data_IF_922327709503
#
_entry.id   IF_922327709503
#
_cell.length_a   1.000
_cell.length_b   1.000
_cell.length_c   1.000
_cell.angle_alpha   90.00
_cell.angle_beta   90.00
_cell.angle_gamma   90.00
#
_symmetry.space_group_name_H-M   'P 1'
#
loop_
_entity.id
_entity.type
_entity.pdbx_description
1 polymer ?
#
# COMPACT_ATOMS: atom_id res chain seq x y z
N UNK A 1 28.57 9.29 16.16
CA UNK A 1 27.67 9.02 16.21
C UNK A 1 26.19 9.32 15.23
N UNK A 2 25.22 8.51 14.73
CA UNK A 2 23.91 9.07 14.16
C UNK A 2 23.41 9.80 15.50
N UNK A 3 22.80 11.24 15.07
CA UNK A 3 22.55 12.41 16.03
C UNK A 3 20.84 12.26 15.56
N UNK A 4 20.18 11.38 14.99
CA UNK A 4 19.13 11.15 14.89
C UNK A 4 18.19 10.59 15.94
N UNK A 5 17.48 11.78 16.73
CA UNK A 5 16.34 11.18 17.64
C UNK A 5 15.13 10.52 16.87
N UNK A 6 14.28 9.73 17.48
CA UNK A 6 12.82 9.36 17.45
C UNK A 6 11.98 10.70 17.64
N UNK A 7 11.21 10.95 16.87
CA UNK A 7 10.08 12.30 16.93
C UNK A 7 9.44 11.48 17.99
N UNK A 8 8.79 12.04 18.75
CA UNK A 8 8.23 11.90 20.27
C UNK A 8 6.37 11.67 19.72
N UNK A 9 6.39 12.03 18.67
CA UNK A 9 5.12 11.92 17.83
C UNK A 9 5.09 11.50 16.69
N UNK A 10 4.24 10.48 15.49
CA UNK A 10 3.64 10.35 14.00
C UNK A 10 2.86 11.24 14.09
N UNK A 11 2.77 12.44 13.67
CA UNK A 11 1.92 12.92 12.69
C UNK A 11 0.92 12.17 11.99
N UNK A 12 -0.39 12.76 11.96
CA UNK A 12 -1.75 11.55 11.68
C UNK A 12 -1.63 12.22 10.17
N UNK A 13 -1.65 11.09 9.32
CA UNK A 13 -1.63 11.44 7.79
C UNK A 13 -3.00 12.23 7.55
N UNK A 14 -2.51 13.48 6.94
CA UNK A 14 -3.73 14.07 6.16
C UNK A 14 -3.87 13.97 4.80
N UNK A 15 -5.30 13.33 4.79
CA UNK A 15 -6.04 12.90 3.38
C UNK A 15 -6.64 14.14 2.74
N UNK A 16 -6.63 14.79 1.61
CA UNK A 16 -6.85 16.20 0.82
C UNK A 16 -8.47 15.25 0.74
N UNK A 17 -9.33 16.23 0.97
CA UNK A 17 -10.36 16.63 1.02
C UNK A 17 -11.41 15.75 0.22
N UNK A 18 -11.03 15.42 -1.44
CA UNK A 18 -11.23 14.67 -1.98
C UNK A 18 -10.52 12.74 -2.24
N UNK A 19 -10.22 12.66 -0.81
CA UNK A 19 -9.92 11.44 -0.17
C UNK A 19 -11.41 10.74 0.45
N UNK A 20 -11.28 9.42 -0.20
CA UNK A 20 -12.79 8.95 0.87
C UNK A 20 -11.22 8.15 1.83
N UNK A 21 -11.63 8.77 3.18
CA UNK A 21 -10.64 7.81 4.16
C UNK A 21 -11.70 6.62 4.86
N UNK A 22 -10.85 5.66 4.56
CA UNK A 22 -11.74 4.52 5.32
C UNK A 22 -10.13 3.52 5.79
N UNK A 23 -10.90 2.57 6.95
CA UNK A 23 -10.69 1.72 8.08
C UNK A 23 -9.79 0.38 7.24
N UNK A 24 -8.92 0.12 7.42
CA UNK A 24 -8.48 -1.46 6.88
C UNK A 24 -8.74 -2.25 8.19
N UNK A 25 -9.43 -3.18 7.57
CA UNK A 25 -10.18 -4.57 9.01
C UNK A 25 -8.78 -5.24 9.55
N UNK A 26 -8.64 -6.14 10.61
CA UNK A 26 -7.52 -7.03 10.90
C UNK A 26 -7.62 -8.31 10.01
N UNK A 27 -7.68 -8.42 8.72
CA UNK A 27 -7.48 -8.96 7.79
C UNK A 27 -7.27 -8.53 7.07
N UNK A 28 -6.71 -7.15 6.44
CA UNK A 28 -6.11 -6.54 5.68
C UNK A 28 -7.01 -5.91 4.40
N UNK A 29 -8.36 -5.67 4.77
CA UNK A 29 -8.98 -5.73 3.62
C UNK A 29 -10.34 -4.42 4.04
N UNK A 30 -10.29 -3.77 3.18
CA UNK A 30 -11.63 -2.37 3.29
C UNK A 30 -12.70 -2.49 2.67
N UNK A 31 -13.96 -1.68 3.53
CA UNK A 31 -15.14 -2.33 2.97
C UNK A 31 -15.62 -1.28 1.52
N UNK A 32 -15.70 -1.79 0.50
CA UNK A 32 -16.02 -0.92 -0.77
C UNK A 32 -17.46 -1.12 -1.75
N UNK A 33 -17.92 -0.44 -1.78
CA UNK A 33 -19.56 -0.67 -2.24
C UNK A 33 -20.21 -1.96 -2.06
N UNK A 34 -20.25 -2.09 -0.45
CA UNK A 34 -20.86 -3.63 -0.25
C UNK A 34 -20.37 -4.88 -0.08
N UNK A 35 -19.10 -4.37 -0.56
CA UNK A 35 -17.94 -5.65 -0.44
C UNK A 35 -16.17 -5.36 -0.11
N UNK A 36 -15.66 -6.43 0.13
CA UNK A 36 -14.61 -6.51 0.64
C UNK A 36 -13.19 -6.57 -0.13
N UNK A 37 -12.52 -5.14 0.43
CA UNK A 37 -11.15 -5.62 -0.97
C UNK A 37 -10.07 -5.66 -0.42
N UNK A 38 -9.31 -6.72 -0.77
CA UNK A 38 -8.07 -7.08 0.15
C UNK A 38 -7.27 -5.79 -0.43
N UNK A 39 -6.07 -5.04 0.76
CA UNK A 39 -4.77 -4.36 0.63
C UNK A 39 -3.69 -3.88 1.17
N UNK A 40 -3.49 -4.98 1.96
CA UNK A 40 -2.87 -5.69 2.36
C UNK A 40 -2.51 -5.37 4.06
N UNK A 41 -2.06 -6.83 4.80
CA UNK A 41 -2.15 -7.27 5.57
C UNK A 41 -1.12 -6.56 6.61
N UNK A 42 -0.54 -5.97 6.12
CA UNK A 42 0.45 -4.96 6.58
C UNK A 42 -0.36 -3.60 7.10
N UNK A 43 -0.99 -3.32 6.34
CA UNK A 43 -2.28 -2.12 6.91
C UNK A 43 -3.08 -2.51 8.15
N UNK A 44 -3.37 -3.41 9.06
CA UNK A 44 -4.12 -3.85 9.36
C UNK A 44 -4.41 -2.86 10.85
N UNK A 45 -5.73 -2.31 10.91
CA UNK A 45 -6.46 -1.17 11.43
C UNK A 45 -5.78 0.16 11.61
N UNK A 46 -4.97 0.23 10.02
CA UNK A 46 -4.63 2.00 9.76
C UNK A 46 -5.61 2.15 8.80
N UNK A 47 -5.43 3.57 8.49
CA UNK A 47 -6.28 4.03 7.85
C UNK A 47 -5.96 4.37 6.38
N UNK A 48 -6.51 3.99 4.82
CA UNK A 48 -6.18 4.19 3.67
C UNK A 48 -7.03 5.86 3.31
N UNK A 49 -6.53 6.44 2.59
CA UNK A 49 -7.27 7.34 1.38
C UNK A 49 -7.90 6.80 0.36
N UNK A 50 -8.95 6.54 0.08
CA UNK A 50 -9.11 6.71 -1.74
C UNK A 50 -9.37 7.93 -2.21
N UNK A 51 -8.78 8.20 -3.70
CA UNK A 51 -9.14 9.41 -4.37
C UNK A 51 -9.58 8.65 -5.90
N UNK A 52 -10.67 9.42 -6.14
CA UNK A 52 -11.42 8.97 -7.61
C UNK A 52 -10.41 9.58 -8.18
N UNK A 53 -10.20 8.03 -9.46
CA UNK A 53 -9.09 8.42 -10.15
C UNK A 53 -9.99 8.70 -11.78
N UNK A 54 -9.03 9.83 -12.47
CA UNK A 54 -10.11 10.16 -13.93
C UNK A 54 -10.32 9.10 -14.71
N UNK A 55 -9.67 8.22 -15.00
CA UNK A 55 -9.94 6.96 -15.57
C UNK A 55 -11.02 6.21 -15.33
N UNK A 56 -11.74 6.19 -14.14
CA UNK A 56 -12.28 5.28 -13.31
C UNK A 56 -11.13 4.65 -12.15
N UNK A 57 -12.65 4.58 -11.24
CA UNK A 57 -11.72 3.66 -9.90
C UNK A 57 -11.24 4.44 -9.11
N UNK A 58 -10.40 3.89 -8.21
CA UNK A 58 -9.58 4.94 -6.92
C UNK A 58 -8.47 4.67 -6.81
N UNK A 59 -7.45 5.97 -6.52
CA UNK A 59 -5.84 5.71 -6.02
C UNK A 59 -6.37 5.14 -4.73
N UNK A 60 -5.26 4.30 -4.20
CA UNK A 60 -5.32 3.93 -2.87
C UNK A 60 -4.08 4.37 -2.58
N UNK A 61 -4.45 5.06 -0.96
CA UNK A 61 -2.88 6.14 -0.44
C UNK A 61 -2.86 5.45 1.06
N UNK A 62 -2.24 5.45 1.34
CA UNK A 62 -1.32 5.09 2.70
C UNK A 62 -0.65 6.65 3.00
N UNK A 63 -0.90 7.02 4.03
CA UNK A 63 -0.02 8.25 4.06
C UNK A 63 0.25 8.86 3.40
N UNK A 64 1.44 9.25 2.94
CA UNK A 64 1.99 9.86 1.45
C UNK A 64 2.66 9.26 0.56
N UNK A 65 2.28 7.93 0.67
CA UNK A 65 2.22 6.90 -0.56
C UNK A 65 1.06 6.04 -1.14
N UNK A 66 1.52 6.32 -2.46
CA UNK A 66 0.47 5.33 -3.25
C UNK A 66 0.82 4.12 -3.31
N UNK A 67 -0.07 3.23 -3.21
CA UNK A 67 -0.59 1.77 -2.60
C UNK A 67 -0.82 1.06 -4.39
N UNK A 68 -1.37 1.62 -5.07
CA UNK A 68 -2.42 1.07 -6.01
C UNK A 68 -3.73 1.55 -6.74
N UNK A 69 -3.76 1.04 -7.53
CA UNK A 69 -5.47 1.29 -7.93
C UNK A 69 -6.50 0.48 -7.86
N UNK A 70 -7.31 0.63 -6.76
CA UNK A 70 -8.38 0.25 -6.89
C UNK A 70 -10.00 0.21 -8.34
N UNK A 71 -9.68 -0.98 -9.05
CA UNK A 71 -10.58 -0.77 -10.37
C UNK A 71 -11.84 -0.67 -9.82
N UNK A 72 -13.18 -0.52 -11.14
CA UNK A 72 -14.04 -0.13 -10.67
C UNK A 72 -14.92 -1.32 -10.62
N UNK A 73 -14.63 -2.43 -10.66
CA UNK A 73 -14.46 -3.93 -10.28
C UNK A 73 -14.50 -4.19 -8.95
N UNK A 74 -13.54 -3.53 -8.06
CA UNK A 74 -13.07 -3.83 -6.50
C UNK A 74 -12.15 -4.58 -6.89
N UNK A 75 -11.35 -4.95 -7.77
CA UNK A 75 -9.96 -5.19 -7.66
C UNK A 75 -9.11 -4.32 -7.56
N UNK A 76 -8.18 -4.26 -6.77
CA UNK A 76 -6.70 -3.96 -6.10
C UNK A 76 -5.68 -4.12 -6.84
N UNK A 77 -4.79 -3.40 -7.63
CA UNK A 77 -4.05 -3.23 -8.54
C UNK A 77 -2.38 -2.71 -7.65
N UNK A 78 -1.98 -3.36 -7.25
CA UNK A 78 -0.55 -2.71 -5.97
C UNK A 78 0.45 -2.20 -7.39
N UNK A 79 1.05 -1.20 -7.28
CA UNK A 79 1.93 -0.95 -7.78
C UNK A 79 3.48 -1.10 -7.76
N UNK A 80 3.87 -2.24 -6.41
CA UNK A 80 4.63 -2.64 -6.15
C UNK A 80 4.56 -4.53 -6.61
N UNK A 81 5.61 -4.71 -7.57
CA UNK A 81 5.44 -6.71 -7.83
C UNK A 81 5.04 -7.65 -6.68
N UNK A 82 4.53 -8.60 -6.47
CA UNK A 82 4.97 -8.99 -5.47
C UNK A 82 6.47 -9.68 -5.00
N UNK A 83 6.96 -9.73 -4.33
CA UNK A 83 8.72 -9.63 -3.71
C UNK A 83 8.91 -11.13 -4.13
N UNK A 84 8.36 -11.88 -4.03
CA UNK A 84 8.72 -13.38 -4.47
C UNK A 84 8.72 -13.53 -6.01
N UNK A 85 8.44 -12.14 -6.76
CA UNK A 85 9.03 -12.17 -8.18
C UNK A 85 10.13 -11.63 -8.49
N UNK A 86 10.69 -10.69 -7.36
CA UNK A 86 12.25 -10.26 -7.34
C UNK A 86 12.89 -11.02 -6.75
N UNK A 87 12.69 -12.08 -6.41
CA UNK A 87 13.43 -13.82 -5.77
C UNK A 87 13.97 -14.48 -6.39
N UNK A 88 13.48 -14.38 -7.75
CA UNK A 88 13.88 -15.17 -8.69
C UNK A 88 15.69 -14.91 -9.47
N UNK A 89 15.68 -13.63 -9.55
CA UNK A 89 16.98 -13.47 -10.37
C UNK A 89 18.30 -13.15 -9.63
N UNK A 90 18.57 -13.53 -8.76
CA UNK A 90 19.77 -13.79 -7.92
C UNK A 90 20.47 -15.43 -8.59
N UNK A 91 20.64 -15.72 -9.47
CA UNK A 91 21.94 -16.72 -9.72
C UNK A 91 22.85 -16.48 -9.20
N UNK A 92 23.56 -16.99 -7.93
CA UNK A 92 24.85 -16.96 -7.40
C UNK A 92 25.38 -16.73 -8.35
N UNK A 93 26.52 -15.73 -8.77
CA UNK A 93 27.74 -15.79 -9.77
C UNK A 93 28.47 -16.80 -8.92
N UNK A 94 28.40 -18.19 -9.46
CA UNK A 94 29.84 -19.36 -9.21
C UNK A 94 30.82 -18.70 -9.46
N UNK A 95 31.54 -18.53 -8.65
CA UNK A 95 33.28 -17.90 -8.95
C UNK A 95 34.12 -19.31 -9.03
N UNK A 96 34.14 -19.31 -10.40
CA UNK A 96 35.33 -20.46 -11.06
C UNK A 96 36.18 -20.16 -10.17
N UNK A 97 36.67 -20.80 -8.97
CA UNK A 97 38.12 -20.87 -8.56
C UNK A 97 39.17 -21.66 -9.37
N UNK A 98 39.96 -21.06 -10.37
CA UNK A 98 40.91 -22.03 -10.86
C UNK A 98 42.14 -22.37 -10.28
#
# INVERSE_FOLDING_TARGET
>A
PPTRAWPTRLEEPWYDADHQVRRVKTDGTIPWLGERVFVGHALARERVGLKPHETGGYLVRFMTRDLGLLDVRGRFHPFAPPRWKLRAGVEPATTDSR
#
